data_IF_125513538949
#
_entry.id   IF_125513538949
#
_cell.length_a   1.000
_cell.length_b   1.000
_cell.length_c   1.000
_cell.angle_alpha   90.00
_cell.angle_beta   90.00
_cell.angle_gamma   90.00
#
_symmetry.space_group_name_H-M   'P 1'
#
loop_
_entity.id
_entity.type
_entity.pdbx_description
1 polymer ?
#
# COMPACT_ATOMS: atom_id res chain seq x y z
N UNK A 1 -8.15 18.55 -8.53
CA UNK A 1 -8.68 17.55 -8.71
C UNK A 1 -9.36 16.61 -7.80
N UNK A 2 -10.28 16.96 -7.85
CA UNK A 2 -11.17 16.42 -6.55
C UNK A 2 -11.34 14.95 -7.17
N UNK A 3 -11.50 14.29 -8.53
CA UNK A 3 -11.21 12.58 -9.13
C UNK A 3 -9.86 12.07 -7.93
N UNK A 4 -9.22 12.84 -8.28
CA UNK A 4 -7.77 12.42 -7.97
C UNK A 4 -7.28 12.43 -6.54
N UNK A 5 -8.06 12.89 -5.79
CA UNK A 5 -8.64 12.59 -4.15
C UNK A 5 -9.70 11.82 -3.47
N UNK A 6 -10.69 11.49 -4.58
CA UNK A 6 -11.86 10.53 -4.52
C UNK A 6 -11.42 9.61 -4.39
N UNK A 7 -10.44 9.41 -5.92
CA UNK A 7 -9.83 7.83 -6.05
C UNK A 7 -8.61 6.94 -5.07
N UNK A 8 -7.99 8.34 -4.28
CA UNK A 8 -6.76 7.93 -3.51
C UNK A 8 -7.52 7.52 -1.91
N UNK A 9 -8.49 8.40 -1.49
CA UNK A 9 -9.26 8.06 -0.71
C UNK A 9 -10.00 6.42 -0.34
N UNK A 10 -10.36 6.30 -1.75
CA UNK A 10 -10.96 4.42 -1.70
C UNK A 10 -9.91 4.16 -3.36
N UNK A 11 -9.00 3.80 -3.72
CA UNK A 11 -8.54 2.60 -4.43
C UNK A 11 -9.06 1.82 -5.53
N UNK A 12 -10.51 1.39 -4.39
CA UNK A 12 -11.44 0.34 -5.11
C UNK A 12 -12.82 0.76 -5.20
N UNK A 13 -12.86 2.33 -5.52
CA UNK A 13 -13.58 2.74 -6.37
C UNK A 13 -14.33 2.75 -7.38
N UNK A 14 -15.95 2.64 -7.88
CA UNK A 14 -16.48 2.16 -9.09
C UNK A 14 -16.11 3.79 -9.80
N UNK A 15 -16.08 3.63 -11.46
CA UNK A 15 -15.90 5.48 -12.06
C UNK A 15 -17.64 5.83 -11.72
N UNK A 16 -18.49 5.09 -11.86
CA UNK A 16 -19.96 5.12 -11.99
C UNK A 16 -20.12 6.20 -10.67
N UNK A 17 -19.73 5.48 -9.13
CA UNK A 17 -19.90 6.08 -8.12
C UNK A 17 -19.06 7.64 -7.82
N UNK A 18 -17.65 7.65 -8.58
CA UNK A 18 -17.48 9.10 -8.47
C UNK A 18 -18.06 9.78 -8.98
N UNK A 19 -18.46 9.46 -9.98
CA UNK A 19 -19.39 10.12 -11.25
C UNK A 19 -20.33 11.03 -10.59
N UNK A 20 -21.33 9.88 -10.06
CA UNK A 20 -22.14 10.36 -9.46
C UNK A 20 -22.53 11.63 -8.00
N UNK A 21 -21.25 11.29 -7.42
CA UNK A 21 -20.75 11.93 -6.59
C UNK A 21 -20.62 13.33 -6.73
N UNK A 22 -19.61 13.36 -7.84
CA UNK A 22 -18.93 14.58 -8.23
C UNK A 22 -20.21 14.98 -9.65
N UNK A 23 -21.06 14.43 -9.50
CA UNK A 23 -21.92 15.06 -10.52
C UNK A 23 -21.66 15.01 -12.05
N UNK A 24 -20.39 14.42 -12.46
CA UNK A 24 -20.04 14.82 -13.59
C UNK A 24 -20.24 13.39 -14.72
N UNK A 25 -20.11 13.67 -16.19
CA UNK A 25 -20.14 12.31 -17.28
C UNK A 25 -19.12 11.20 -16.63
N UNK A 26 -19.76 10.14 -16.72
CA UNK A 26 -18.96 9.05 -16.72
C UNK A 26 -17.77 8.99 -17.66
N UNK A 27 -17.99 9.09 -18.74
CA UNK A 27 -16.76 9.25 -19.69
C UNK A 27 -16.17 10.56 -19.69
N UNK A 28 -16.00 11.81 -18.68
CA UNK A 28 -15.13 12.52 -18.40
C UNK A 28 -14.23 11.98 -17.31
N UNK A 29 -14.81 11.51 -16.25
CA UNK A 29 -14.53 10.66 -14.97
C UNK A 29 -13.27 9.68 -15.67
N UNK A 30 -13.78 8.54 -16.51
CA UNK A 30 -13.02 7.92 -17.23
C UNK A 30 -11.88 8.43 -17.82
N UNK A 31 -11.45 9.43 -19.00
CA UNK A 31 -10.97 10.52 -19.85
C UNK A 31 -9.97 10.69 -18.75
N UNK A 32 -10.43 11.40 -17.54
CA UNK A 32 -9.35 11.64 -16.87
C UNK A 32 -8.56 10.62 -15.93
N UNK A 33 -9.18 9.85 -15.50
CA UNK A 33 -8.51 8.71 -14.87
C UNK A 33 -7.28 7.70 -15.75
N UNK A 34 -7.88 7.61 -17.27
CA UNK A 34 -6.56 6.93 -18.29
C UNK A 34 -6.01 8.03 -18.86
N UNK A 35 -6.20 9.29 -19.18
CA UNK A 35 -5.49 9.52 -20.08
C UNK A 35 -4.59 10.68 -19.63
N UNK A 36 -5.21 11.50 -18.43
CA UNK A 36 -4.43 12.69 -17.60
C UNK A 36 -3.72 11.91 -16.28
N UNK A 37 -4.79 10.97 -15.20
CA UNK A 37 -4.02 10.56 -14.35
C UNK A 37 -3.05 9.44 -14.66
N UNK A 38 -3.24 8.66 -15.62
CA UNK A 38 -2.88 7.52 -16.08
C UNK A 38 -2.59 6.06 -14.92
N UNK A 39 -3.87 6.03 -14.66
CA UNK A 39 -4.18 5.06 -13.83
C UNK A 39 -4.81 4.09 -14.12
N UNK A 40 -4.25 2.83 -13.56
CA UNK A 40 -4.67 1.34 -14.30
C UNK A 40 -5.53 1.00 -13.00
N UNK A 41 -6.40 0.01 -13.98
CA UNK A 41 -7.37 -0.64 -13.40
C UNK A 41 -6.56 -2.04 -12.74
N UNK A 42 -6.21 -2.00 -11.42
CA UNK A 42 -5.75 -3.51 -10.79
C UNK A 42 -6.25 -4.37 -10.22
N UNK A 43 -6.54 -5.58 -10.56
CA UNK A 43 -7.64 -6.52 -9.90
C UNK A 43 -6.99 -7.10 -8.60
N UNK A 44 -7.69 -7.16 -7.77
CA UNK A 44 -7.53 -7.12 -6.45
C UNK A 44 -7.20 -8.80 -5.99
N UNK A 45 -5.90 -8.87 -5.00
CA UNK A 45 -5.38 -9.96 -5.02
C UNK A 45 -5.96 -10.53 -3.59
N UNK A 46 -5.86 -11.91 -4.36
CA UNK A 46 -6.76 -13.18 -3.22
C UNK A 46 -6.00 -12.81 -1.80
N UNK A 47 -5.93 -12.95 -0.79
CA UNK A 47 -5.90 -13.03 0.57
C UNK A 47 -6.46 -14.43 1.11
N UNK A 48 -5.51 -15.20 1.94
CA UNK A 48 -6.11 -16.39 2.45
C UNK A 48 -7.12 -15.94 3.97
N UNK A 49 -6.96 -14.96 4.09
CA UNK A 49 -7.91 -14.98 5.77
C UNK A 49 -7.35 -13.38 6.08
N UNK A 50 -8.28 -12.86 7.10
CA UNK A 50 -8.02 -11.60 7.58
C UNK A 50 -7.29 -11.66 8.80
N UNK A 51 -6.38 -10.94 9.02
CA UNK A 51 -5.02 -11.12 9.82
C UNK A 51 -5.66 -10.12 10.82
N UNK A 52 -6.26 -11.17 12.70
CA UNK A 52 -6.02 -10.47 14.06
C UNK A 52 -4.87 -9.46 13.59
N UNK A 53 -5.22 -8.41 15.15
CA UNK A 53 -3.94 -7.06 15.15
C UNK A 53 -2.83 -8.11 15.93
N UNK A 54 -3.61 -8.88 16.89
CA UNK A 54 -2.69 -10.25 17.16
C UNK A 54 -1.60 -10.88 16.31
N UNK A 55 -1.64 -11.19 15.03
CA UNK A 55 -0.97 -12.35 14.03
C UNK A 55 -0.30 -11.26 13.17
N UNK A 56 -0.78 -9.57 13.03
CA UNK A 56 -0.08 -8.67 12.66
C UNK A 56 1.31 -8.16 14.09
N UNK A 57 1.12 -8.43 14.79
CA UNK A 57 2.08 -7.89 16.15
C UNK A 57 3.04 -8.99 15.85
N UNK A 58 2.37 -10.17 15.78
CA UNK A 58 3.33 -11.20 16.59
C UNK A 58 4.26 -11.57 15.24
N UNK A 59 3.73 -11.39 14.26
CA UNK A 59 4.49 -11.22 12.27
C UNK A 59 5.66 -10.17 12.30
N UNK A 60 5.16 -9.01 12.56
CA UNK A 60 6.10 -8.09 12.68
C UNK A 60 7.10 -8.17 14.26
N UNK A 61 6.81 -8.57 15.22
CA UNK A 61 8.15 -8.67 16.22
C UNK A 61 8.91 -10.18 16.20
N UNK A 62 8.60 -11.18 15.00
CA UNK A 62 9.27 -11.68 14.51
C UNK A 62 10.18 -11.35 13.81
N UNK A 63 9.56 -10.48 12.73
CA UNK A 63 10.92 -9.93 11.88
C UNK A 63 11.64 -8.42 12.70
N UNK A 64 11.27 -8.19 13.49
CA UNK A 64 12.39 -7.30 14.03
C UNK A 64 13.53 -7.74 15.26
N UNK A 65 12.98 -9.26 15.78
CA UNK A 65 13.77 -10.11 16.36
C UNK A 65 14.70 -10.55 15.31
N UNK A 66 14.43 -11.56 14.25
CA UNK A 66 15.15 -11.79 12.88
C UNK A 66 16.35 -10.33 12.77
N UNK A 67 16.09 -9.11 12.08
CA UNK A 67 16.80 -7.75 12.40
C UNK A 67 17.47 -7.44 13.52
N UNK A 68 17.32 -7.49 14.57
CA UNK A 68 18.25 -7.14 15.82
C UNK A 68 19.02 -8.15 16.19
N UNK A 69 18.93 -9.64 15.91
CA UNK A 69 19.87 -10.97 16.11
C UNK A 69 20.67 -10.84 15.06
N UNK A 70 20.19 -10.64 13.87
CA UNK A 70 21.34 -10.24 12.55
C UNK A 70 22.11 -9.06 13.00
N UNK A 71 21.61 -7.75 13.10
CA UNK A 71 22.83 -6.93 13.50
C UNK A 71 23.95 -6.99 14.61
N UNK A 72 22.95 -7.96 15.57
CA UNK A 72 23.94 -7.91 17.16
C UNK A 72 24.74 -9.18 16.74
N UNK A 73 24.68 -10.09 15.49
CA UNK A 73 25.51 -11.08 15.80
C UNK A 73 26.63 -10.96 14.59
N UNK A 74 26.58 -10.30 13.57
CA UNK A 74 27.45 -9.87 12.32
C UNK A 74 28.05 -8.54 12.64
N UNK A 75 27.55 -7.46 13.99
CA UNK A 75 28.34 -6.14 14.11
C UNK A 75 29.66 -6.76 14.88
N UNK A 76 30.37 -7.85 15.55
CA UNK A 76 31.09 -7.99 16.46
C UNK A 76 32.70 -7.95 15.77
N UNK A 77 33.06 -7.97 14.21
CA UNK A 77 33.79 -8.57 13.23
C UNK A 77 34.01 -6.72 12.70
N UNK A 78 33.34 -6.08 12.89
CA UNK A 78 34.27 -4.80 12.50
C UNK A 78 34.43 -3.73 13.73
N UNK A 79 34.69 -3.79 15.07
CA UNK A 79 35.35 -3.20 16.32
C UNK A 79 36.66 -3.44 16.51
N UNK A 80 36.66 -4.95 16.54
CA UNK A 80 38.20 -5.76 16.66
C UNK A 80 39.31 -5.20 15.84
N UNK A 81 39.21 -3.73 14.71
CA UNK A 81 39.92 -3.67 14.32
C UNK A 81 40.50 -2.04 14.22
N UNK A 82 40.76 -1.52 15.46
CA UNK A 82 41.11 -0.59 15.34
C UNK A 82 42.63 -0.51 16.48
N UNK A 83 43.65 -1.38 16.43
CA UNK A 83 44.51 -0.89 17.84
C UNK A 83 45.40 0.60 17.91
#
# INVERSE_FOLDING_TARGET
MDIDIAIKANRCRNICDVANELNVSISTVHNIVSNILKYRNVCCQWVPHILSDHHKWEHNNKWAFVYSVWYTTWLPVTIFCST
#
